data_IF_436053638975
#
_entry.id   IF_436053638975
#
_cell.length_a   1.000
_cell.length_b   1.000
_cell.length_c   1.000
_cell.angle_alpha   90.00
_cell.angle_beta   90.00
_cell.angle_gamma   90.00
#
_symmetry.space_group_name_H-M   'P 1'
#
loop_
_entity.id
_entity.type
_entity.pdbx_description
1 polymer ?
#
# COMPACT_ATOMS: atom_id res chain seq x y z
N UNK A 1 26.87 -19.56 -12.71
CA UNK A 1 25.51 -18.92 -12.24
C UNK A 1 25.26 -17.58 -12.21
N UNK A 2 24.11 -17.16 -12.19
CA UNK A 2 23.58 -15.90 -12.72
C UNK A 2 23.49 -14.96 -11.37
N UNK A 3 24.35 -14.11 -10.74
CA UNK A 3 24.13 -13.41 -9.83
C UNK A 3 22.64 -12.87 -9.36
N UNK A 4 22.07 -13.03 -8.27
CA UNK A 4 21.06 -12.46 -7.76
C UNK A 4 20.98 -11.27 -7.87
N UNK A 5 19.78 -10.76 -8.40
CA UNK A 5 19.90 -9.33 -8.58
C UNK A 5 19.46 -8.09 -7.53
N UNK A 6 20.02 -8.61 -6.55
CA UNK A 6 20.15 -7.42 -5.47
C UNK A 6 19.48 -6.01 -5.44
N UNK A 7 19.07 -5.16 -5.10
CA UNK A 7 19.00 -3.77 -5.52
C UNK A 7 19.89 -3.08 -5.25
N UNK A 8 20.29 -3.68 -4.07
CA UNK A 8 21.71 -2.62 -3.69
C UNK A 8 22.73 -3.70 -3.27
N UNK A 9 23.11 -4.21 -2.27
CA UNK A 9 23.66 -5.38 -2.23
C UNK A 9 22.93 -6.44 -1.27
N UNK A 10 23.24 -8.00 -1.03
CA UNK A 10 22.49 -8.62 -0.16
C UNK A 10 22.54 -8.58 0.81
N UNK A 11 23.25 -8.30 1.85
CA UNK A 11 23.65 -7.48 3.19
C UNK A 11 22.51 -6.16 3.30
N UNK A 12 22.59 -5.40 2.65
CA UNK A 12 21.59 -4.22 2.63
C UNK A 12 20.39 -4.15 2.02
N UNK A 13 19.58 -5.03 1.07
CA UNK A 13 18.78 -5.51 0.85
C UNK A 13 18.17 -6.34 2.07
N UNK A 14 19.27 -7.14 2.58
CA UNK A 14 18.70 -7.91 3.58
C UNK A 14 17.97 -7.23 5.13
N UNK A 15 19.36 -6.31 5.15
CA UNK A 15 19.01 -5.55 6.29
C UNK A 15 17.66 -4.38 6.41
N UNK A 16 17.41 -3.31 5.02
CA UNK A 16 17.38 -2.01 4.65
C UNK A 16 15.48 -2.59 4.48
N UNK A 17 15.21 -3.96 3.31
CA UNK A 17 14.26 -4.23 3.08
C UNK A 17 13.42 -5.13 3.39
N UNK A 18 13.79 -6.53 3.40
CA UNK A 18 13.13 -7.72 4.10
C UNK A 18 13.31 -8.00 5.44
N UNK A 19 14.25 -7.51 6.46
CA UNK A 19 14.29 -7.84 7.64
C UNK A 19 12.59 -6.68 8.68
N UNK A 20 13.19 -5.50 8.04
CA UNK A 20 12.30 -4.73 8.71
C UNK A 20 10.45 -4.80 8.74
N UNK A 21 9.89 -5.42 8.15
CA UNK A 21 8.53 -6.27 7.59
C UNK A 21 8.51 -7.57 8.23
N UNK A 22 9.43 -8.03 8.59
CA UNK A 22 9.51 -9.55 9.56
C UNK A 22 9.94 -9.09 10.09
N UNK A 23 10.37 -8.09 11.39
CA UNK A 23 10.93 -7.93 12.97
C UNK A 23 9.31 -7.33 12.95
N UNK A 24 9.10 -6.14 12.32
CA UNK A 24 7.87 -5.89 12.90
C UNK A 24 6.35 -6.99 13.12
N UNK A 25 6.71 -7.27 12.09
CA UNK A 25 5.37 -8.92 12.09
C UNK A 25 5.32 -9.98 13.45
N UNK A 26 6.82 -10.38 13.76
CA UNK A 26 7.49 -10.70 14.81
C UNK A 26 7.27 -9.89 16.26
N UNK A 27 7.33 -8.81 16.26
CA UNK A 27 7.03 -7.78 17.30
C UNK A 27 5.49 -8.12 17.72
N UNK A 28 4.69 -7.60 17.00
CA UNK A 28 3.39 -7.55 16.94
C UNK A 28 2.83 -8.89 17.65
N UNK A 29 3.74 -9.89 16.80
CA UNK A 29 3.14 -11.24 17.32
C UNK A 29 3.46 -11.75 18.83
N UNK A 30 4.51 -11.14 19.37
CA UNK A 30 4.91 -11.33 20.61
C UNK A 30 4.26 -10.11 21.58
N UNK A 31 4.32 -9.03 21.29
CA UNK A 31 3.32 -7.71 22.00
C UNK A 31 1.99 -7.73 21.75
N UNK A 32 1.18 -8.49 21.38
CA UNK A 32 -0.03 -8.39 20.38
C UNK A 32 -0.94 -7.46 21.53
N UNK A 33 -1.07 -7.82 22.82
CA UNK A 33 -1.84 -6.88 24.05
C UNK A 33 -1.29 -5.60 24.52
N UNK A 34 0.18 -5.11 24.20
CA UNK A 34 0.75 -4.29 24.59
C UNK A 34 0.48 -3.14 23.09
N UNK A 35 0.36 -3.62 21.60
CA UNK A 35 -0.34 -3.29 20.47
C UNK A 35 -1.91 -2.57 20.63
N UNK A 36 -2.46 -3.86 21.31
CA UNK A 36 -4.04 -3.34 21.53
C UNK A 36 -3.85 -2.14 22.60
N UNK A 37 -2.97 -2.01 23.59
CA UNK A 37 -3.10 -0.85 24.97
C UNK A 37 -2.79 0.23 23.52
N UNK A 38 -1.87 0.48 22.99
CA UNK A 38 -1.52 1.41 22.29
C UNK A 38 -2.72 2.25 20.79
N UNK A 39 -2.91 1.34 20.60
CA UNK A 39 -4.08 1.16 19.59
C UNK A 39 -5.29 2.09 20.25
N UNK A 40 -5.62 1.61 21.38
CA UNK A 40 -6.74 2.41 21.68
C UNK A 40 -6.34 4.23 22.48
N UNK A 41 -5.01 4.15 22.47
CA UNK A 41 -4.10 5.82 23.10
C UNK A 41 -4.11 6.03 21.34
N UNK A 42 -4.54 5.97 20.12
CA UNK A 42 -4.37 6.65 19.48
C UNK A 42 -4.89 7.47 18.43
N UNK A 43 -3.61 8.67 18.79
CA UNK A 43 -4.60 10.09 18.60
C UNK A 43 -4.69 10.53 17.02
N UNK A 44 -5.00 11.80 16.80
CA UNK A 44 -5.24 12.51 15.70
C UNK A 44 -3.77 12.74 15.54
N UNK A 45 -3.06 13.42 16.35
CA UNK A 45 -1.50 13.73 16.04
C UNK A 45 -0.98 12.41 15.88
N UNK A 46 -0.83 11.28 16.92
CA UNK A 46 -0.05 9.88 16.30
C UNK A 46 -0.41 9.66 14.66
N UNK A 47 -2.13 9.76 14.29
CA UNK A 47 -1.92 9.54 13.05
C UNK A 47 -1.01 10.32 11.82
N UNK A 48 -1.22 11.72 12.44
CA UNK A 48 -0.69 12.97 11.70
C UNK A 48 1.04 12.45 11.43
N UNK A 49 1.50 12.01 12.66
CA UNK A 49 2.66 11.89 12.23
C UNK A 49 3.03 10.85 11.74
N UNK A 50 2.34 9.45 11.78
CA UNK A 50 2.96 8.22 11.44
C UNK A 50 2.51 8.07 10.06
N UNK A 51 1.02 8.50 9.80
CA UNK A 51 0.72 8.37 8.13
C UNK A 51 1.25 9.77 7.29
N UNK A 52 0.93 10.59 7.44
CA UNK A 52 1.56 11.71 6.87
C UNK A 52 3.06 11.77 6.59
N UNK A 53 3.71 12.09 7.80
CA UNK A 53 5.17 12.36 7.86
C UNK A 53 6.02 10.96 7.46
N UNK A 54 5.79 10.03 8.28
CA UNK A 54 6.53 8.55 7.95
C UNK A 54 5.64 7.75 6.54
N UNK A 55 4.45 7.14 6.96
CA UNK A 55 4.33 6.57 5.83
C UNK A 55 4.30 7.07 3.91
N UNK A 56 3.82 8.78 4.59
CA UNK A 56 3.23 8.92 2.92
C UNK A 56 5.13 9.72 2.44
N UNK A 57 5.90 9.78 3.27
CA UNK A 57 7.11 9.97 3.03
C UNK A 57 7.75 9.85 1.70
N UNK A 58 7.51 8.72 1.28
CA UNK A 58 7.82 8.22 0.07
C UNK A 58 6.91 9.35 -1.03
N UNK A 59 5.97 9.67 -1.29
CA UNK A 59 5.32 10.75 -1.99
C UNK A 59 6.05 12.04 -2.10
N UNK A 60 6.68 12.39 -1.12
CA UNK A 60 7.33 13.44 -0.59
C UNK A 60 8.80 13.82 -1.74
N UNK A 61 9.09 12.46 -1.76
CA UNK A 61 10.76 12.01 -2.27
C UNK A 61 10.55 13.18 -3.98
N UNK A 62 8.87 12.74 -4.38
CA UNK A 62 8.41 13.39 -5.68
C UNK A 62 9.08 14.97 -5.69
N UNK A 63 9.32 15.66 -4.45
CA UNK A 63 9.47 17.08 -5.18
C UNK A 63 10.96 17.19 -5.22
N UNK A 64 11.50 16.04 -4.52
CA UNK A 64 13.00 16.36 -4.66
C UNK A 64 13.84 15.44 -5.93
N UNK A 65 12.85 14.93 -6.46
CA UNK A 65 12.94 13.97 -7.74
C UNK A 65 12.95 14.93 -8.86
N UNK A 66 11.16 15.34 -8.96
CA UNK A 66 10.86 15.99 -9.93
C UNK A 66 10.97 17.75 -9.71
N UNK A 67 10.40 18.35 -9.26
CA UNK A 67 9.75 19.92 -8.59
C UNK A 67 11.37 20.77 -8.70
N UNK A 68 12.28 19.64 -7.26
CA UNK A 68 13.68 20.77 -7.51
C UNK A 68 14.63 20.43 -8.11
N UNK A 69 14.30 19.54 -9.49
CA UNK A 69 15.15 19.82 -10.56
C UNK A 69 14.84 19.96 -11.56
N UNK A 70 15.57 21.35 -12.31
CA UNK A 70 14.99 22.23 -13.57
C UNK A 70 15.19 21.33 -14.41
N UNK A 71 16.07 20.75 -14.74
CA UNK A 71 16.20 19.84 -16.24
C UNK A 71 15.20 18.36 -15.92
N UNK A 72 14.78 18.21 -15.21
CA UNK A 72 13.56 16.87 -15.21
C UNK A 72 12.53 17.35 -15.28
N UNK A 73 12.38 18.59 -14.81
CA UNK A 73 10.68 19.30 -14.55
C UNK A 73 10.38 20.13 -15.72
N UNK A 74 11.23 20.64 -16.83
CA UNK A 74 11.59 21.26 -18.10
C UNK A 74 10.54 20.33 -18.65
N UNK A 75 11.44 19.03 -19.29
CA UNK A 75 11.13 17.76 -20.11
C UNK A 75 9.92 17.69 -19.93
N UNK A 76 9.09 17.60 -18.85
CA UNK A 76 7.64 17.16 -18.48
C UNK A 76 6.51 18.53 -17.91
N UNK A 77 6.87 19.56 -18.16
CA UNK A 77 6.56 20.73 -17.18
C UNK A 77 5.16 20.72 -17.63
N UNK A 78 4.28 20.40 -18.52
CA UNK A 78 2.68 20.58 -17.95
C UNK A 78 2.34 19.33 -17.45
N UNK A 79 3.11 18.24 -17.50
CA UNK A 79 2.16 17.35 -16.68
C UNK A 79 2.62 17.23 -15.36
N UNK A 80 3.50 17.72 -14.80
CA UNK A 80 4.01 18.01 -13.47
C UNK A 80 2.86 18.87 -13.11
N UNK A 81 2.51 19.86 -13.37
CA UNK A 81 1.59 21.56 -13.27
C UNK A 81 0.27 20.71 -13.38
N UNK A 82 -0.15 19.90 -14.14
CA UNK A 82 -1.30 20.02 -15.10
C UNK A 82 -2.21 18.76 -13.95
N UNK A 83 -1.43 17.73 -13.65
CA UNK A 83 -1.66 16.78 -13.11
C UNK A 83 -2.41 16.87 -11.64
N UNK A 84 -1.39 17.52 -10.64
CA UNK A 84 -1.66 18.14 -9.40
C UNK A 84 -3.60 18.53 -9.57
N UNK A 85 -2.93 19.79 -10.48
CA UNK A 85 -4.68 20.68 -10.34
C UNK A 85 -5.87 19.89 -10.77
N UNK A 86 -5.58 18.95 -12.00
CA UNK A 86 -6.37 18.06 -12.43
C UNK A 86 -6.97 17.30 -11.23
N UNK A 87 -5.69 16.61 -10.64
CA UNK A 87 -6.58 16.17 -9.40
C UNK A 87 -6.73 16.53 -8.18
N UNK A 88 -6.87 17.87 -8.14
CA UNK A 88 -7.33 18.96 -7.27
C UNK A 88 -8.71 19.02 -7.35
N UNK A 89 -9.11 19.13 -8.82
CA UNK A 89 -10.45 19.39 -9.11
C UNK A 89 -11.28 18.39 -8.76
N UNK A 90 -10.66 17.01 -9.94
CA UNK A 90 -11.75 15.54 -9.12
C UNK A 90 -11.69 15.51 -8.15
N UNK A 91 -10.67 15.70 -7.07
CA UNK A 91 -11.32 15.51 -5.55
C UNK A 91 -12.28 16.34 -5.10
N UNK A 92 -12.31 17.77 -5.15
CA UNK A 92 -13.56 18.59 -5.14
C UNK A 92 -14.61 17.92 -5.75
N UNK A 93 -14.56 17.24 -6.82
CA UNK A 93 -15.86 17.12 -7.63
C UNK A 93 -16.15 16.19 -6.56
N UNK A 94 -15.37 14.92 -6.35
CA UNK A 94 -15.68 13.71 -5.84
C UNK A 94 -16.31 14.01 -4.37
N UNK A 95 -15.82 15.00 -3.72
CA UNK A 95 -16.18 15.62 -2.14
C UNK A 95 -17.69 16.19 -2.26
N UNK A 96 -17.96 16.89 -3.64
CA UNK A 96 -19.47 17.71 -3.36
C UNK A 96 -20.60 16.22 -3.78
N UNK A 97 -19.80 15.14 -4.11
CA UNK A 97 -21.18 14.44 -3.84
C UNK A 97 -21.25 13.70 -2.40
N UNK A 98 -20.36 14.09 -1.38
CA UNK A 98 -20.58 13.79 0.17
C UNK A 98 -19.31 13.04 0.33
N UNK A 99 -18.29 13.35 1.86
CA UNK A 99 -17.49 13.10 2.26
C UNK A 99 -17.03 11.52 2.10
N UNK A 100 -18.25 10.93 2.55
CA UNK A 100 -17.94 9.50 2.57
C UNK A 100 -17.79 8.85 0.91
N UNK A 101 -18.03 9.55 -0.26
CA UNK A 101 -18.25 9.09 -1.27
C UNK A 101 -16.65 9.43 -1.83
N UNK A 102 -16.44 10.57 -1.50
CA UNK A 102 -14.85 11.16 -1.49
C UNK A 102 -14.04 10.26 -1.13
N UNK A 103 -13.65 9.81 0.60
CA UNK A 103 -12.91 8.52 1.18
C UNK A 103 -13.53 7.27 0.52
N UNK A 104 -14.24 6.68 0.04
CA UNK A 104 -14.41 5.23 -0.60
C UNK A 104 -13.60 5.80 -1.77
N UNK A 105 -13.38 6.80 -2.50
CA UNK A 105 -12.92 6.47 -3.79
C UNK A 105 -11.49 6.16 -3.47
N UNK A 106 -11.24 7.29 -2.57
CA UNK A 106 -9.50 7.19 -2.01
C UNK A 106 -9.05 5.71 -1.61
N UNK A 107 -10.00 5.14 -0.64
CA UNK A 107 -9.71 3.98 -0.37
C UNK A 107 -9.09 2.91 -1.27
N UNK A 108 -10.10 3.03 -1.89
CA UNK A 108 -9.93 2.12 -3.28
C UNK A 108 -8.59 2.20 -3.72
N UNK A 109 -8.99 3.44 -4.53
CA UNK A 109 -7.38 3.79 -5.31
C UNK A 109 -6.20 3.89 -4.23
N UNK A 110 -6.23 3.69 -3.38
CA UNK A 110 -4.85 3.39 -1.94
C UNK A 110 -4.70 2.09 -1.59
N UNK A 111 -5.71 1.01 -1.58
CA UNK A 111 -5.42 -0.11 -2.41
C UNK A 111 -5.21 -0.77 -3.12
N UNK A 112 -5.29 -0.43 -4.27
CA UNK A 112 -5.12 -0.02 -5.88
C UNK A 112 -2.91 -0.48 -5.46
N UNK A 113 -2.99 0.96 -5.88
CA UNK A 113 -1.80 1.41 -5.45
C UNK A 113 -0.95 0.72 -4.28
N UNK A 114 -1.25 0.36 -3.24
CA UNK A 114 -0.57 -0.24 -2.32
C UNK A 114 0.18 -1.48 -3.34
N UNK A 115 -0.79 -2.74 -3.82
CA UNK A 115 -1.05 -4.15 -4.22
C UNK A 115 -0.02 -3.88 -5.78
N UNK A 116 -0.02 -2.25 -6.58
CA UNK A 116 0.98 -2.26 -7.47
C UNK A 116 2.14 -1.47 -7.14
N UNK A 117 2.35 -1.32 -5.58
CA UNK A 117 3.78 -1.24 -5.14
C UNK A 117 4.60 -2.15 -4.65
N UNK A 118 3.69 -3.53 -4.16
CA UNK A 118 3.91 -4.80 -3.83
C UNK A 118 4.68 -5.34 -5.30
N UNK A 119 4.08 -5.62 -6.41
CA UNK A 119 4.26 -5.41 -7.49
C UNK A 119 5.11 -4.74 -7.95
N UNK A 120 5.85 -3.81 -8.17
CA UNK A 120 6.71 -3.14 -8.66
C UNK A 120 7.85 -3.80 -7.81
N UNK A 121 7.93 -3.99 -6.61
CA UNK A 121 9.07 -4.34 -5.97
C UNK A 121 9.35 -5.25 -6.48
N UNK A 122 8.84 -6.90 -6.22
CA UNK A 122 8.82 -7.89 -7.21
C UNK A 122 9.38 -7.62 -8.51
N UNK A 123 8.77 -7.04 -9.39
CA UNK A 123 9.82 -7.00 -10.63
C UNK A 123 11.09 -6.09 -10.41
N UNK A 124 11.00 -5.73 -9.75
CA UNK A 124 12.81 -5.12 -9.24
C UNK A 124 13.58 -6.02 -8.96
N UNK A 125 13.28 -7.11 -8.60
CA UNK A 125 14.04 -7.97 -7.92
C UNK A 125 14.27 -8.95 -8.87
N UNK A 126 12.61 -9.53 -9.83
CA UNK A 126 13.43 -10.52 -11.15
C UNK A 126 13.84 -9.63 -12.28
N UNK A 127 14.23 -8.33 -12.14
CA UNK A 127 14.80 -8.27 -13.53
C UNK A 127 15.93 -8.31 -14.29
N UNK A 128 16.72 -9.54 -13.60
CA UNK A 128 17.92 -10.29 -13.88
C UNK A 128 17.94 -11.89 -13.83
N UNK A 129 16.57 -11.74 -13.70
CA UNK A 129 16.12 -13.59 -14.25
C UNK A 129 15.51 -13.86 -15.43
N UNK A 130 16.17 -15.38 -15.62
CA UNK A 130 15.76 -15.94 -17.17
C UNK A 130 13.93 -15.71 -17.22
N UNK A 131 13.72 -14.43 -18.36
CA UNK A 131 12.27 -14.74 -18.39
C UNK A 131 11.22 -15.78 -18.93
N UNK A 132 10.84 -16.51 -17.68
CA UNK A 132 10.15 -18.08 -18.26
C UNK A 132 7.92 -17.41 -18.38
N UNK A 133 7.85 -17.59 -19.14
CA UNK A 133 6.08 -17.43 -19.28
C UNK A 133 5.60 -17.93 -17.93
N UNK A 134 5.31 -19.21 -17.62
CA UNK A 134 5.46 -19.46 -15.87
C UNK A 134 5.51 -19.17 -14.79
N UNK A 135 7.14 -18.76 -14.88
CA UNK A 135 7.30 -18.29 -13.60
C UNK A 135 6.84 -16.74 -13.78
N UNK A 136 6.55 -15.81 -14.26
CA UNK A 136 6.04 -14.44 -14.42
C UNK A 136 4.16 -14.80 -13.99
N UNK A 137 4.05 -16.19 -14.25
CA UNK A 137 2.57 -16.23 -13.58
C UNK A 137 1.94 -16.72 -12.63
N UNK A 138 3.44 -17.45 -12.31
CA UNK A 138 3.67 -17.94 -10.76
C UNK A 138 3.48 -16.41 -9.71
N UNK A 139 4.75 -15.77 -9.98
CA UNK A 139 4.87 -14.76 -9.76
C UNK A 139 3.70 -13.37 -9.59
N UNK A 140 2.71 -13.30 -10.31
CA UNK A 140 1.95 -12.27 -10.28
C UNK A 140 1.02 -12.39 -10.05
N UNK A 141 0.85 -14.22 -9.82
CA UNK A 141 -0.41 -15.01 -9.18
C UNK A 141 -0.11 -15.16 -7.50
N UNK A 142 1.06 -15.22 -7.22
CA UNK A 142 1.63 -15.00 -5.53
C UNK A 142 1.68 -13.56 -5.20
N UNK A 143 1.62 -12.57 -5.62
CA UNK A 143 1.81 -11.39 -5.46
C UNK A 143 -0.08 -11.10 -5.47
N UNK A 144 -0.72 -10.92 -5.91
CA UNK A 144 -1.91 -10.60 -6.29
C UNK A 144 -2.92 -11.71 -4.84
N UNK A 145 -2.56 -13.08 -5.21
CA UNK A 145 -3.32 -13.53 -3.97
C UNK A 145 -2.39 -13.26 -2.40
N UNK A 146 -1.20 -12.61 -2.17
CA UNK A 146 -0.90 -12.50 -1.12
C UNK A 146 -1.57 -11.02 -0.66
N UNK A 147 -1.65 -10.30 -1.40
CA UNK A 147 -2.62 -8.49 -1.54
C UNK A 147 -3.29 -8.58 -1.60
N UNK A 148 -4.34 -9.40 -2.24
CA UNK A 148 -5.65 -8.89 -2.86
C UNK A 148 -6.27 -9.91 -1.65
N UNK A 149 -5.76 -11.11 -1.18
CA UNK A 149 -6.61 -12.28 -0.58
C UNK A 149 -7.23 -11.64 0.61
N UNK A 150 -6.09 -10.72 1.77
CA UNK A 150 -6.42 -10.19 2.88
C UNK A 150 -7.40 -9.30 2.65
N UNK A 151 -7.66 -8.42 1.63
CA UNK A 151 -8.60 -7.35 0.98
C UNK A 151 -9.51 -7.59 0.91
N UNK A 152 -10.12 -8.83 0.19
CA UNK A 152 -11.50 -9.17 0.32
C UNK A 152 -11.86 -10.21 1.16
N UNK A 153 -10.83 -10.96 2.11
CA UNK A 153 -11.11 -11.21 3.20
C UNK A 153 -12.14 -10.09 4.13
N UNK A 154 -11.25 -9.24 4.72
CA UNK A 154 -11.59 -8.06 4.99
C UNK A 154 -12.81 -7.41 4.82
N UNK A 155 -12.90 -6.91 3.12
CA UNK A 155 -14.38 -6.44 2.79
C UNK A 155 -15.33 -7.36 3.25
N UNK A 156 -15.79 -8.41 3.04
CA UNK A 156 -16.50 -9.79 3.43
C UNK A 156 -16.57 -10.10 4.86
N UNK A 157 -15.49 -9.61 5.75
CA UNK A 157 -15.67 -9.95 7.39
C UNK A 157 -16.70 -8.81 8.20
N UNK A 158 -17.66 -9.33 8.86
CA UNK A 158 -18.33 -8.12 9.33
C UNK A 158 -17.88 -7.37 10.78
N UNK A 159 -16.84 -8.14 10.84
CA UNK A 159 -16.01 -7.76 12.43
C UNK A 159 -14.73 -6.97 12.35
N UNK A 160 -14.28 -6.45 11.08
CA UNK A 160 -13.06 -5.81 10.91
C UNK A 160 -13.57 -4.57 11.49
N UNK A 161 -12.51 -4.04 12.17
CA UNK A 161 -12.45 -2.09 12.02
C UNK A 161 -11.15 -2.18 11.44
N UNK A 162 -11.39 -2.51 10.36
CA UNK A 162 -10.21 -1.95 9.36
C UNK A 162 -10.68 -0.66 8.55
N UNK A 163 -10.15 0.76 8.73
CA UNK A 163 -10.40 1.60 7.93
C UNK A 163 -8.68 2.24 7.24
N UNK A 164 -9.23 2.49 6.54
CA UNK A 164 -7.93 2.99 5.51
C UNK A 164 -7.92 4.44 6.06
N UNK A 165 -8.82 5.20 5.80
CA UNK A 165 -8.97 6.68 5.78
C UNK A 165 -9.99 6.59 7.18
N UNK A 166 -11.25 6.52 7.12
CA UNK A 166 -12.63 7.25 7.57
C UNK A 166 -13.49 5.43 7.98
N UNK A 167 -14.43 5.94 8.73
CA UNK A 167 -15.39 4.68 9.06
C UNK A 167 -16.79 4.28 8.06
N UNK A 168 -16.92 3.18 7.45
CA UNK A 168 -17.46 3.39 6.40
C UNK A 168 -17.22 3.20 4.98
N UNK A 169 -15.83 3.78 4.58
CA UNK A 169 -15.16 3.51 3.57
C UNK A 169 -15.44 2.76 2.17
N UNK A 170 -15.04 1.27 2.91
CA UNK A 170 -15.49 0.42 2.28
C UNK A 170 -16.78 -0.04 1.96
N UNK A 171 -17.27 -0.83 0.85
CA UNK A 171 -18.77 -1.12 0.52
C UNK A 171 -18.87 -2.72 1.23
N UNK A 172 -19.91 -3.07 2.28
CA UNK A 172 -19.47 -4.73 2.91
C UNK A 172 -20.03 -5.22 1.67
N UNK A 173 -19.27 -6.30 2.13
CA UNK A 173 -19.55 -7.19 0.52
C UNK A 173 -20.25 -8.65 1.20
N UNK A 174 -21.58 -9.00 1.51
CA UNK A 174 -21.71 -10.02 1.44
C UNK A 174 -21.64 -11.48 0.89
N UNK A 175 -20.38 -11.97 1.32
CA UNK A 175 -20.59 -13.23 0.77
C UNK A 175 -21.29 -14.05 1.57
N UNK A 176 -21.87 -14.96 0.61
CA UNK A 176 -22.93 -15.68 1.14
C UNK A 176 -22.28 -16.88 1.58
N UNK A 177 -22.82 -17.93 2.63
CA UNK A 177 -22.60 -18.98 3.69
C UNK A 177 -21.27 -19.33 4.14
N UNK A 178 -20.40 -19.52 3.18
CA UNK A 178 -19.03 -20.13 2.56
C UNK A 178 -17.89 -19.60 3.40
N UNK A 179 -17.90 -19.00 4.27
CA UNK A 179 -16.76 -18.17 4.85
C UNK A 179 -16.71 -19.03 6.05
N UNK A 180 -17.58 -19.81 6.48
CA UNK A 180 -17.41 -20.87 7.46
C UNK A 180 -16.14 -21.71 7.55
N UNK A 181 -15.68 -21.69 6.47
CA UNK A 181 -14.24 -22.91 6.41
C UNK A 181 -13.22 -21.98 6.24
N UNK A 182 -13.28 -20.39 6.21
CA UNK A 182 -11.82 -19.63 6.85
C UNK A 182 -11.99 -18.78 8.20
N UNK A 183 -12.85 -19.34 9.36
CA UNK A 183 -12.74 -19.71 10.42
C UNK A 183 -12.32 -20.13 11.55
N UNK A 184 -11.28 -20.74 11.14
CA UNK A 184 -10.20 -22.15 11.59
C UNK A 184 -9.20 -21.04 12.13
N UNK A 185 -9.36 -20.21 13.18
CA UNK A 185 -8.87 -20.27 14.66
C UNK A 185 -9.51 -18.70 15.45
#
# INVERSE_FOLDING_TARGET
MNKQPWIYSKKGDCLFILLPPILILLLIAIFQKQVQIFESKFSFLSWLFFIVFIDVAHVYATLFKVYFKPTVFAKRKSLYIVLPIVCFFIGLLLFSFGNLIFWRVMAYVAVFHFIRQQYGFMRLYSRGEVSNKLYRFIDNLMIYAATGYPMVYWFASSNGKFNWFVDGEFLPFKMAPYMKILEIT
#
